data_IF_002297785437
#
_entry.id   IF_002297785437
#
_cell.length_a   1.000
_cell.length_b   1.000
_cell.length_c   1.000
_cell.angle_alpha   90.00
_cell.angle_beta   90.00
_cell.angle_gamma   90.00
#
_symmetry.space_group_name_H-M   'P 1'
#
loop_
_entity.id
_entity.type
_entity.pdbx_description
1 polymer ?
#
# COMPACT_ATOMS: atom_id res chain seq x y z
N UNK A 1 -0.11 9.79 -18.12
CA UNK A 1 -0.59 9.44 -17.00
C UNK A 1 0.07 9.91 -16.17
N UNK A 2 -0.53 9.65 -14.79
CA UNK A 2 0.37 10.56 -13.14
C UNK A 2 2.21 9.88 -13.66
N UNK A 3 3.13 10.63 -13.33
CA UNK A 3 4.12 10.31 -13.79
C UNK A 3 5.18 10.04 -12.32
N UNK A 4 4.68 10.87 -11.11
CA UNK A 4 5.06 10.69 -10.18
C UNK A 4 6.70 10.96 -9.76
N UNK A 5 6.99 12.52 -10.72
CA UNK A 5 8.12 13.25 -10.63
C UNK A 5 8.97 12.47 -11.76
N UNK A 6 9.34 11.43 -12.31
CA UNK A 6 9.92 10.97 -12.94
C UNK A 6 10.10 11.42 -14.98
N UNK A 7 10.93 11.65 -15.10
CA UNK A 7 10.97 12.16 -16.99
C UNK A 7 10.54 11.16 -17.77
N UNK A 8 9.79 11.93 -18.42
CA UNK A 8 9.01 11.25 -20.12
C UNK A 8 9.71 11.62 -21.57
N UNK A 9 10.70 12.57 -20.65
CA UNK A 9 10.98 13.22 -22.46
C UNK A 9 12.36 13.21 -22.88
N UNK A 10 13.39 12.70 -21.72
CA UNK A 10 14.68 13.17 -21.81
C UNK A 10 15.57 11.72 -21.85
N UNK A 11 14.60 10.85 -20.87
CA UNK A 11 15.65 9.68 -20.26
C UNK A 11 16.17 9.21 -18.71
N UNK A 12 15.79 10.84 -18.47
CA UNK A 12 16.89 11.05 -17.55
C UNK A 12 16.36 9.81 -16.24
N UNK A 13 15.49 9.52 -15.88
CA UNK A 13 15.11 8.58 -14.89
C UNK A 13 14.34 7.16 -15.11
N UNK A 14 15.45 6.60 -16.52
CA UNK A 14 15.07 5.36 -17.07
C UNK A 14 14.19 5.58 -18.25
N UNK A 15 13.97 3.68 -18.90
CA UNK A 15 13.25 4.14 -20.43
C UNK A 15 11.82 3.52 -19.54
N UNK A 16 11.53 2.68 -18.45
CA UNK A 16 10.14 2.07 -17.88
C UNK A 16 10.17 2.46 -16.60
N UNK A 17 8.98 1.96 -16.08
CA UNK A 17 8.54 1.85 -14.22
C UNK A 17 6.97 1.21 -14.25
N UNK A 18 6.87 0.94 -13.26
CA UNK A 18 5.33 0.29 -12.69
C UNK A 18 4.44 1.55 -12.64
N UNK A 19 3.63 1.25 -13.18
CA UNK A 19 2.11 2.30 -12.87
C UNK A 19 1.06 1.11 -12.45
N UNK A 20 0.33 1.65 -11.76
CA UNK A 20 -0.54 0.76 -11.53
C UNK A 20 -2.27 1.95 -11.54
N UNK A 21 -3.43 1.73 -11.72
CA UNK A 21 -4.44 2.30 -11.12
C UNK A 21 -5.34 0.91 -10.40
N UNK A 22 -5.67 2.08 -9.35
CA UNK A 22 -6.44 1.37 -8.36
C UNK A 22 -7.82 1.75 -7.57
N UNK A 23 -8.47 0.90 -7.95
CA UNK A 23 -10.09 0.96 -7.63
C UNK A 23 -10.25 2.10 -8.78
N UNK A 24 -10.02 2.75 -9.78
CA UNK A 24 -10.25 3.65 -10.86
C UNK A 24 -9.85 5.40 -10.37
N UNK A 25 -9.46 5.22 -8.72
CA UNK A 25 -9.21 6.56 -8.03
C UNK A 25 -8.04 6.80 -7.85
N UNK A 26 -7.15 5.60 -7.79
CA UNK A 26 -5.92 5.79 -7.24
C UNK A 26 -4.57 5.57 -7.98
N UNK A 27 -3.95 6.69 -8.83
CA UNK A 27 -2.94 6.13 -9.90
C UNK A 27 -1.18 6.44 -8.75
N UNK A 28 -1.11 4.95 -8.66
CA UNK A 28 0.29 4.85 -8.41
C UNK A 28 1.80 4.30 -9.23
N UNK A 29 2.22 5.30 -9.05
CA UNK A 29 4.09 4.97 -9.74
C UNK A 29 4.80 4.86 -8.98
N UNK A 30 5.77 3.75 -8.88
CA UNK A 30 6.52 2.55 -8.15
C UNK A 30 7.72 3.65 -8.60
N UNK A 31 8.47 3.74 -8.00
CA UNK A 31 10.15 4.17 -8.43
C UNK A 31 10.69 3.50 -8.09
N UNK A 32 11.14 2.57 -9.21
CA UNK A 32 11.84 1.06 -8.63
C UNK A 32 13.16 1.56 -9.17
N UNK A 33 14.12 1.10 -8.20
CA UNK A 33 15.31 0.88 -8.05
C UNK A 33 16.23 0.72 -8.98
N UNK A 34 16.17 -0.22 -9.35
CA UNK A 34 16.98 -1.10 -10.51
C UNK A 34 16.46 -0.31 -11.78
N UNK A 35 15.23 0.36 -12.04
CA UNK A 35 14.99 0.66 -13.09
C UNK A 35 15.59 1.97 -13.77
N UNK A 36 15.85 2.35 -12.35
CA UNK A 36 16.11 4.07 -12.29
C UNK A 36 17.77 4.19 -12.89
N UNK A 37 18.37 4.65 -13.66
CA UNK A 37 20.05 4.96 -14.28
C UNK A 37 20.47 4.66 -13.21
N UNK A 38 21.74 3.93 -13.27
CA UNK A 38 22.40 3.63 -12.49
C UNK A 38 23.77 4.69 -13.01
N UNK A 39 24.54 5.82 -12.07
CA UNK A 39 25.62 6.52 -12.35
C UNK A 39 26.74 6.02 -11.97
N UNK A 40 27.96 5.47 -12.97
CA UNK A 40 29.12 4.85 -12.30
C UNK A 40 30.03 6.29 -11.50
N UNK A 41 30.82 6.20 -10.56
CA UNK A 41 31.48 6.63 -9.85
C UNK A 41 30.68 7.84 -9.02
N UNK A 42 28.90 7.88 -9.10
CA UNK A 42 28.48 8.16 -7.70
C UNK A 42 28.15 6.92 -7.02
N UNK A 43 28.73 6.58 -5.97
CA UNK A 43 28.70 6.34 -4.59
C UNK A 43 27.27 6.14 -4.16
N UNK A 44 26.85 7.32 -4.28
CA UNK A 44 25.80 7.88 -3.20
C UNK A 44 24.63 7.37 -4.24
N UNK A 45 24.77 7.34 -5.14
CA UNK A 45 23.47 7.28 -6.19
C UNK A 45 22.23 8.15 -6.32
N UNK A 46 22.75 9.08 -6.18
CA UNK A 46 21.89 10.74 -5.75
C UNK A 46 20.82 10.90 -6.44
N UNK A 47 20.27 10.74 -7.76
CA UNK A 47 19.40 10.83 -8.48
C UNK A 47 18.61 9.21 -8.15
N UNK A 48 18.96 8.16 -7.85
CA UNK A 48 18.03 6.98 -7.28
C UNK A 48 17.64 7.54 -6.06
N UNK A 49 18.28 7.89 -4.97
CA UNK A 49 17.88 8.33 -3.88
C UNK A 49 17.32 9.58 -3.59
N UNK A 50 17.04 10.38 -4.51
CA UNK A 50 16.71 11.63 -4.92
C UNK A 50 14.72 11.30 -5.48
N UNK A 51 14.65 10.17 -5.67
CA UNK A 51 13.46 9.49 -5.85
C UNK A 51 12.85 8.86 -4.87
N UNK A 52 13.45 7.98 -4.34
CA UNK A 52 12.96 6.78 -3.60
C UNK A 52 12.96 7.51 -2.21
N UNK A 53 13.96 8.44 -1.77
CA UNK A 53 14.83 9.32 -0.51
C UNK A 53 13.30 10.13 -0.11
N UNK A 54 12.50 10.03 -1.13
CA UNK A 54 11.59 11.02 -1.10
C UNK A 54 10.29 10.56 -1.10
N UNK A 55 9.98 9.23 -1.13
CA UNK A 55 8.57 8.72 -1.42
C UNK A 55 8.33 8.58 0.03
N UNK A 56 6.82 8.55 0.67
CA UNK A 56 6.45 7.96 2.24
C UNK A 56 6.51 6.76 2.41
N UNK A 57 6.60 5.66 1.36
CA UNK A 57 6.30 4.43 1.55
C UNK A 57 7.42 3.63 0.53
N UNK A 58 8.00 3.30 0.97
CA UNK A 58 8.85 2.57 0.88
C UNK A 58 8.56 0.57 0.13
N UNK A 59 8.40 0.19 -0.80
CA UNK A 59 8.46 -1.53 -0.71
C UNK A 59 9.96 -2.03 -0.94
N UNK A 60 10.61 -3.33 0.18
CA UNK A 60 11.39 -3.44 0.48
C UNK A 60 10.86 -5.12 -0.14
N UNK A 61 11.59 -4.96 -1.73
CA UNK A 61 11.78 -6.82 -1.71
C UNK A 61 13.45 -7.50 -1.49
N UNK A 62 12.89 -8.29 -0.20
CA UNK A 62 13.92 -8.85 0.75
C UNK A 62 14.50 -10.02 -0.20
N UNK A 63 16.27 -10.37 -0.34
CA UNK A 63 16.37 -11.28 -0.36
C UNK A 63 17.25 -11.78 0.85
N UNK A 64 17.13 -13.06 0.74
CA UNK A 64 17.59 -13.69 2.02
C UNK A 64 17.28 -14.14 3.58
N UNK A 65 17.59 -14.42 4.83
CA UNK A 65 16.76 -14.46 6.01
C UNK A 65 17.15 -13.30 6.96
N UNK A 66 18.23 -12.40 6.36
CA UNK A 66 18.29 -10.97 7.03
C UNK A 66 17.02 -10.00 7.56
N UNK A 67 17.22 -9.35 8.57
CA UNK A 67 16.07 -8.69 8.92
C UNK A 67 16.67 -7.23 8.28
N UNK A 68 15.61 -6.55 7.38
CA UNK A 68 15.55 -5.65 7.26
C UNK A 68 15.82 -4.68 8.49
N UNK A 69 16.41 -3.53 8.54
CA UNK A 69 16.66 -2.73 9.61
C UNK A 69 16.07 -1.15 8.67
N UNK A 70 14.81 -0.22 9.19
CA UNK A 70 14.70 0.51 8.62
C UNK A 70 15.63 1.79 9.01
N UNK A 71 16.48 1.72 9.97
CA UNK A 71 17.50 2.41 10.31
C UNK A 71 18.60 2.93 9.18
N UNK A 72 18.89 1.39 8.43
CA UNK A 72 19.91 1.63 7.31
C UNK A 72 19.47 2.30 6.22
N UNK A 73 18.61 2.71 6.21
CA UNK A 73 17.72 4.11 5.29
C UNK A 73 17.46 5.31 6.05
N UNK A 74 18.40 6.19 5.55
CA UNK A 74 18.64 7.77 5.57
C UNK A 74 17.88 8.13 4.44
N UNK A 75 16.44 8.73 5.30
CA UNK A 75 15.61 9.61 4.82
C UNK A 75 15.02 10.45 5.82
N UNK A 76 14.83 12.18 5.14
CA UNK A 76 13.75 12.89 5.86
C UNK A 76 11.98 12.22 5.47
N UNK A 77 11.75 11.37 4.60
CA UNK A 77 10.08 11.35 3.66
C UNK A 77 10.07 9.90 4.13
N UNK A 78 10.88 8.81 3.90
CA UNK A 78 10.60 7.29 4.00
C UNK A 78 9.93 7.13 6.24
N UNK A 79 9.07 6.72 6.09
CA UNK A 79 8.23 6.40 7.30
C UNK A 79 7.41 5.40 7.13
N UNK A 80 7.31 4.63 6.61
CA UNK A 80 6.56 3.64 6.10
C UNK A 80 7.32 2.49 5.37
N UNK A 81 7.60 1.30 5.60
CA UNK A 81 8.32 0.55 4.86
C UNK A 81 7.62 -0.89 5.21
N UNK A 82 6.95 -1.33 3.67
CA UNK A 82 6.70 -2.40 3.38
C UNK A 82 7.66 -4.17 2.92
N UNK A 83 8.34 -4.31 3.75
CA UNK A 83 8.98 -5.61 3.09
C UNK A 83 8.12 -7.13 2.38
N UNK A 84 8.45 -7.20 1.67
CA UNK A 84 7.78 -8.41 0.85
C UNK A 84 9.25 -9.14 0.64
N UNK A 85 8.87 -10.72 1.29
CA UNK A 85 9.89 -11.66 0.91
C UNK A 85 9.16 -13.07 0.42
N UNK A 86 10.49 -13.64 -0.56
CA UNK A 86 9.45 -14.46 -1.16
C UNK A 86 10.01 -16.01 -0.14
N UNK A 87 8.76 -17.03 -0.03
CA UNK A 87 8.72 -17.81 0.66
C UNK A 87 8.23 -19.16 -0.14
N UNK A 88 8.88 -20.18 0.82
CA UNK A 88 8.11 -21.44 -0.09
C UNK A 88 6.62 -21.99 0.60
N UNK A 89 5.72 -22.88 -0.24
CA UNK A 89 4.45 -22.67 -0.24
C UNK A 89 4.44 -23.22 1.46
N UNK A 90 3.86 -22.55 2.28
CA UNK A 90 3.07 -23.46 3.81
C UNK A 90 2.39 -24.43 3.31
N UNK A 91 3.06 -25.74 4.27
CA UNK A 91 2.36 -27.30 4.62
C UNK A 91 0.81 -27.01 4.33
N UNK A 92 0.18 -25.86 5.35
CA UNK A 92 -1.18 -26.12 5.97
C UNK A 92 -1.58 -24.51 5.29
N UNK A 93 -1.04 -24.28 3.65
CA UNK A 93 -1.68 -23.25 3.36
C UNK A 93 -3.20 -23.18 3.28
N UNK A 94 -3.49 -24.30 2.86
CA UNK A 94 -5.02 -24.64 2.43
C UNK A 94 -6.01 -24.12 3.62
N UNK A 95 -5.58 -24.87 4.61
CA UNK A 95 -6.15 -24.58 5.79
C UNK A 95 -6.56 -23.25 6.09
N UNK A 96 -5.73 -21.94 5.99
CA UNK A 96 -4.97 -20.88 6.70
C UNK A 96 -6.22 -19.91 5.57
N UNK A 97 -6.65 -20.33 4.53
CA UNK A 97 -7.21 -19.53 3.55
C UNK A 97 -8.79 -19.09 3.98
N UNK A 98 -9.22 -20.19 4.32
CA UNK A 98 -10.96 -19.95 5.23
C UNK A 98 -10.97 -18.41 6.12
N UNK A 99 -9.77 -18.54 6.99
CA UNK A 99 -9.31 -17.87 8.32
C UNK A 99 -9.05 -16.48 7.72
N UNK A 100 -8.87 -16.32 6.56
CA UNK A 100 -8.22 -15.30 5.72
C UNK A 100 -9.12 -14.46 4.93
N UNK A 101 -10.00 -15.07 4.90
CA UNK A 101 -11.34 -14.50 3.74
C UNK A 101 -12.23 -14.11 4.68
N UNK A 102 -12.69 -14.69 6.09
CA UNK A 102 -13.15 -13.85 7.01
C UNK A 102 -12.93 -12.36 7.49
N UNK A 103 -12.05 -12.14 6.89
CA UNK A 103 -11.45 -10.53 6.97
C UNK A 103 -12.95 -9.91 6.12
N UNK A 104 -13.75 -9.02 7.59
CA UNK A 104 -14.12 -8.05 6.94
C UNK A 104 -14.01 -6.95 5.55
N UNK A 105 -13.23 -7.31 5.26
CA UNK A 105 -12.56 -5.88 4.02
C UNK A 105 -12.97 -6.75 2.57
N UNK A 106 -13.74 -8.15 2.45
CA UNK A 106 -14.24 -8.67 1.13
C UNK A 106 -15.51 -8.96 1.03
N UNK A 107 -16.03 -8.44 0.00
CA UNK A 107 -17.62 -8.13 -0.49
C UNK A 107 -18.27 -9.60 -0.57
N UNK A 108 -18.63 -9.87 0.72
CA UNK A 108 -19.30 -11.46 0.43
C UNK A 108 -20.57 -11.68 -0.62
N UNK A 109 -20.41 -12.64 -1.75
CA UNK A 109 -21.54 -12.97 -2.48
C UNK A 109 -22.93 -12.89 -1.44
N UNK A 110 -23.78 -12.34 -1.64
CA UNK A 110 -24.80 -12.26 -0.50
C UNK A 110 -25.66 -13.99 -1.36
N UNK A 111 -25.61 -14.67 -0.28
CA UNK A 111 -26.65 -15.77 0.21
C UNK A 111 -27.67 -15.26 1.10
N UNK A 112 -28.87 -15.03 0.35
CA UNK A 112 -30.00 -15.15 1.26
C UNK A 112 -30.43 -16.42 2.35
N UNK A 113 -30.22 -16.14 3.70
CA UNK A 113 -31.22 -16.62 4.52
C UNK A 113 -31.19 -16.36 5.81
N UNK A 114 -32.23 -16.31 6.32
CA UNK A 114 -32.63 -15.77 7.43
C UNK A 114 -32.25 -16.76 8.76
N UNK A 115 -31.71 -16.75 10.20
CA UNK A 115 -31.79 -16.80 10.88
C UNK A 115 -31.65 -15.91 12.61
N UNK A 116 -32.48 -15.86 13.03
CA UNK A 116 -32.19 -15.15 14.30
C UNK A 116 -31.06 -15.52 15.46
N UNK A 117 -30.81 -14.12 15.82
CA UNK A 117 -29.89 -14.43 17.09
C UNK A 117 -30.14 -13.99 18.27
N UNK A 118 -30.19 -14.37 19.50
CA UNK A 118 -30.27 -13.92 20.86
C UNK A 118 -28.66 -14.47 21.22
N UNK A 119 -28.00 -13.29 21.78
CA UNK A 119 -26.75 -13.31 22.43
C UNK A 119 -25.92 -12.34 22.68
N UNK A 120 -26.14 -11.45 23.93
CA UNK A 120 -25.46 -10.92 24.56
C UNK A 120 -23.88 -10.78 24.95
N UNK A 121 -23.13 -9.48 24.06
CA UNK A 121 -21.53 -9.45 24.27
C UNK A 121 -21.00 -8.23 24.53
N UNK A 122 -20.87 -7.72 25.63
CA UNK A 122 -20.11 -6.37 25.79
C UNK A 122 -19.01 -5.36 24.76
N UNK A 123 -19.24 -4.44 23.89
CA UNK A 123 -17.78 -3.82 24.02
C UNK A 123 -18.30 -2.09 24.00
N UNK A 124 -17.60 -1.70 24.96
CA UNK A 124 -17.39 -0.27 25.36
C UNK A 124 -16.99 0.59 24.43
N UNK A 125 -17.15 1.36 23.29
CA UNK A 125 -16.71 2.30 22.26
C UNK A 125 -16.02 3.30 22.86
N UNK A 126 -15.28 3.85 22.23
CA UNK A 126 -14.06 4.91 22.62
C UNK A 126 -14.75 5.95 21.81
N UNK A 127 -14.26 7.19 22.45
CA UNK A 127 -15.10 8.41 22.16
C UNK A 127 -14.65 9.29 20.42
N UNK A 128 -15.73 9.92 19.79
CA UNK A 128 -15.99 10.54 18.74
C UNK A 128 -14.63 10.86 17.94
N UNK A 129 -14.41 10.83 16.68
CA UNK A 129 -13.97 11.62 15.93
C UNK A 129 -14.65 12.66 15.06
N UNK A 130 -14.18 13.51 15.30
CA UNK A 130 -14.73 14.66 14.15
C UNK A 130 -15.46 14.55 12.95
N UNK A 131 -16.43 14.87 12.29
CA UNK A 131 -17.08 15.29 11.29
C UNK A 131 -17.04 14.84 9.77
N UNK A 132 -15.22 14.81 9.85
CA UNK A 132 -14.99 14.91 8.25
C UNK A 132 -15.03 13.75 7.14
N UNK A 133 -14.95 12.52 8.21
CA UNK A 133 -14.62 11.29 7.65
C UNK A 133 -15.92 10.45 7.41
N UNK A 134 -17.22 11.12 7.07
CA UNK A 134 -18.20 10.50 6.69
C UNK A 134 -18.92 10.75 5.80
N UNK A 135 -18.11 10.66 4.36
CA UNK A 135 -19.10 9.95 3.12
C UNK A 135 -18.77 9.47 2.32
N UNK A 136 -19.31 8.40 1.63
CA UNK A 136 -19.45 6.97 0.50
C UNK A 136 -19.08 5.92 0.81
N UNK A 137 -19.89 5.18 1.76
CA UNK A 137 -20.03 3.80 1.46
C UNK A 137 -21.00 3.47 0.64
N UNK A 138 -21.00 3.14 -0.67
CA UNK A 138 -22.07 2.77 -1.54
C UNK A 138 -21.74 1.71 -2.94
N UNK A 139 -22.21 0.69 -2.99
CA UNK A 139 -22.03 -0.05 -4.03
C UNK A 139 -20.95 -0.47 -4.95
N UNK A 140 -20.26 -1.36 -4.67
CA UNK A 140 -19.53 -2.96 -5.49
C UNK A 140 -20.61 -3.68 -6.01
N UNK A 141 -20.70 -3.61 -7.74
CA UNK A 141 -21.39 -4.92 -8.41
C UNK A 141 -20.28 -5.38 -8.78
N UNK A 142 -20.39 -6.54 -8.77
CA UNK A 142 -19.74 -8.14 -9.26
C UNK A 142 -18.89 -8.04 -10.58
N UNK A 143 -17.44 -7.85 -10.40
CA UNK A 143 -16.69 -7.72 -11.71
C UNK A 143 -17.01 -9.13 -12.65
N UNK A 144 -17.42 -8.85 -13.40
CA UNK A 144 -17.24 -10.04 -14.92
C UNK A 144 -15.72 -10.07 -15.53
N UNK A 145 -15.35 -10.97 -15.61
CA UNK A 145 -14.11 -10.74 -15.90
C UNK A 145 -14.00 -10.46 -17.40
N UNK A 146 -13.12 -9.63 -17.46
CA UNK A 146 -12.58 -9.55 -19.11
C UNK A 146 -10.88 -9.73 -18.91
N UNK A 147 -10.75 -10.73 -20.30
CA UNK A 147 -9.32 -11.27 -19.95
C UNK A 147 -8.40 -10.56 -20.85
N UNK A 148 -7.44 -9.43 -20.11
CA UNK A 148 -6.76 -8.66 -20.42
C UNK A 148 -5.39 -8.36 -20.09
N UNK A 149 -4.22 -8.95 -20.39
CA UNK A 149 -3.16 -9.29 -19.20
C UNK A 149 -2.45 -10.52 -19.66
N UNK A 150 -2.24 -10.82 -20.52
CA UNK A 150 -0.80 -12.73 -20.62
C UNK A 150 -0.05 -13.03 -19.54
N UNK A 151 -0.96 -13.73 -18.18
CA UNK A 151 -0.57 -14.08 -17.20
C UNK A 151 -0.48 -15.56 -18.02
N UNK A 152 0.12 -16.12 -19.21
CA UNK A 152 0.56 -17.08 -19.55
C UNK A 152 1.75 -17.80 -18.89
N UNK A 153 2.38 -18.13 -18.29
CA UNK A 153 3.57 -18.65 -17.00
C UNK A 153 3.17 -19.95 -17.80
N UNK A 154 3.19 -20.81 -18.56
CA UNK A 154 3.00 -22.48 -18.90
C UNK A 154 4.23 -22.94 -18.10
N UNK A 155 3.47 -23.82 -17.15
CA UNK A 155 4.59 -24.42 -16.01
C UNK A 155 5.23 -24.23 -14.76
N UNK A 156 4.69 -22.97 -14.11
CA UNK A 156 6.02 -22.34 -12.90
C UNK A 156 4.70 -22.93 -11.83
N UNK A 157 5.96 -23.19 -10.74
CA UNK A 157 5.80 -23.35 -9.17
C UNK A 157 4.71 -22.49 -8.63
N UNK A 158 3.92 -22.53 -8.05
CA UNK A 158 2.88 -21.56 -7.11
C UNK A 158 4.03 -20.48 -6.16
N UNK A 159 3.76 -19.14 -6.12
CA UNK A 159 4.92 -18.34 -5.35
C UNK A 159 3.73 -18.08 -4.66
N UNK A 160 4.64 -17.68 -3.52
CA UNK A 160 4.25 -17.47 -1.95
C UNK A 160 5.02 -16.28 -1.67
N UNK A 161 4.25 -14.86 -0.98
CA UNK A 161 5.17 -13.64 -0.20
C UNK A 161 4.65 -13.77 1.16
N UNK A 162 5.75 -13.79 1.92
CA UNK A 162 5.62 -13.22 3.58
C UNK A 162 5.50 -11.59 2.98
N UNK A 163 4.74 -10.79 4.21
CA UNK A 163 4.56 -9.23 4.27
C UNK A 163 5.16 -9.15 5.97
N UNK A 164 6.40 -7.54 5.55
CA UNK A 164 6.02 -7.50 7.11
C UNK A 164 6.20 -6.00 7.09
N UNK A 165 5.34 -5.12 7.98
CA UNK A 165 5.52 -3.91 7.91
C UNK A 165 6.18 -2.84 9.08
N UNK A 166 7.01 -2.06 8.69
CA UNK A 166 7.61 -1.33 10.08
C UNK A 166 7.72 0.29 9.84
N UNK A 167 7.27 1.18 10.62
CA UNK A 167 6.82 2.46 10.64
C UNK A 167 7.84 3.10 11.50
N UNK A 168 7.94 4.34 11.09
CA UNK A 168 8.53 5.47 11.96
C UNK A 168 8.16 5.78 13.15
N UNK A 169 8.33 6.51 14.37
CA UNK A 169 7.18 6.49 15.27
C UNK A 169 6.24 7.96 14.85
N UNK A 170 5.05 8.01 15.19
CA UNK A 170 4.03 8.66 14.78
C UNK A 170 3.11 8.31 13.75
N UNK A 171 3.73 7.67 13.17
CA UNK A 171 2.24 6.91 11.94
C UNK A 171 1.02 6.28 12.82
N UNK A 172 -0.01 6.43 12.58
CA UNK A 172 -1.21 5.97 13.18
C UNK A 172 -1.15 3.60 12.44
N UNK A 173 -1.51 3.10 13.13
CA UNK A 173 -1.95 2.02 12.64
C UNK A 173 -3.10 2.00 11.55
N UNK A 174 -2.62 1.10 10.47
CA UNK A 174 -3.37 1.09 9.53
C UNK A 174 -3.71 -0.40 8.64
N UNK A 175 -5.30 -0.19 8.29
CA UNK A 175 -5.21 -1.94 7.69
C UNK A 175 -5.12 -1.68 5.96
N UNK A 176 -5.13 -2.94 5.20
CA UNK A 176 -5.99 -4.07 5.77
C UNK A 176 -4.40 -4.72 6.93
N UNK A 177 -5.32 -4.98 8.25
CA UNK A 177 -3.76 -5.64 8.93
C UNK A 177 -3.40 -7.12 8.33
N UNK A 178 -2.11 -7.79 8.97
CA UNK A 178 -1.53 -8.85 8.68
C UNK A 178 -2.42 -9.64 8.94
N UNK A 179 -2.50 -10.73 8.19
CA UNK A 179 -3.12 -12.29 9.18
C UNK A 179 -1.81 -12.83 9.56
N UNK A 180 -2.36 -13.77 10.08
CA UNK A 180 -1.10 -14.65 11.04
C UNK A 180 -1.44 -16.10 10.42
N UNK A 181 -0.13 -16.63 9.73
CA UNK A 181 0.97 -16.37 9.53
C UNK A 181 0.83 -15.05 8.10
N UNK A 182 1.69 -13.62 8.22
CA UNK A 182 1.56 -12.93 7.17
C UNK A 182 1.59 -13.56 6.02
N UNK A 183 1.41 -14.48 5.33
CA UNK A 183 1.57 -15.67 3.96
C UNK A 183 1.17 -15.27 3.09
N UNK A 184 1.40 -14.67 1.76
CA UNK A 184 0.35 -14.82 0.80
C UNK A 184 0.59 -15.56 -0.96
N UNK A 185 -0.51 -16.05 -1.32
CA UNK A 185 -0.02 -17.01 -2.94
C UNK A 185 0.06 -15.37 -3.54
N UNK A 186 0.95 -15.53 -4.45
CA UNK A 186 0.85 -14.78 -6.02
C UNK A 186 -0.63 -14.84 -6.66
N UNK A 187 -1.52 -13.78 -6.21
CA UNK A 187 -2.93 -14.37 -6.98
C UNK A 187 -3.04 -12.69 -6.90
N UNK A 188 -4.46 -12.56 -7.31
CA UNK A 188 -5.80 -11.27 -7.51
C UNK A 188 -5.73 -11.24 -5.97
N UNK A 189 -5.87 -11.82 -5.28
CA UNK A 189 -6.60 -11.58 -3.75
C UNK A 189 -5.21 -10.77 -3.21
N UNK A 190 -3.68 -10.95 -3.33
CA UNK A 190 -2.95 -10.43 -2.62
C UNK A 190 -2.71 -9.50 -3.76
N UNK A 191 -2.70 -8.85 -4.77
CA UNK A 191 -2.72 -7.70 -5.65
C UNK A 191 -3.77 -6.88 -4.97
N UNK A 192 -4.64 -6.95 -4.67
CA UNK A 192 -5.88 -6.26 -3.85
C UNK A 192 -5.42 -5.86 -2.36
N UNK A 193 -4.92 -6.60 -1.65
CA UNK A 193 -4.84 -6.74 -0.73
C UNK A 193 -3.39 -5.58 -0.75
N UNK A 194 -2.51 -6.41 -1.18
CA UNK A 194 -1.13 -5.20 -1.47
C UNK A 194 -1.37 -3.77 -1.63
N UNK A 195 -2.48 -3.46 -2.47
CA UNK A 195 -2.70 -2.13 -3.41
C UNK A 195 -2.92 -1.36 -2.35
N UNK A 196 -4.27 -2.23 -1.57
CA UNK A 196 -4.88 -1.62 -0.56
C UNK A 196 -4.27 -1.00 0.65
N UNK A 197 -3.27 -1.96 0.95
CA UNK A 197 -2.55 -1.66 2.09
C UNK A 197 -0.96 -0.39 1.95
N UNK A 198 -1.02 -0.17 0.18
CA UNK A 198 0.43 0.55 0.06
C UNK A 198 -0.59 1.96 0.24
N UNK A 199 -1.66 1.96 0.09
CA UNK A 199 -2.54 3.38 -0.12
C UNK A 199 -3.31 3.59 1.37
N UNK A 200 -3.25 2.50 2.43
CA UNK A 200 -3.40 3.40 3.47
C UNK A 200 -2.41 3.54 4.61
N UNK A 201 -1.19 2.90 3.91
CA UNK A 201 -0.07 3.12 4.71
C UNK A 201 0.23 4.62 4.14
N UNK A 202 0.01 4.90 2.70
CA UNK A 202 0.56 6.66 2.63
C UNK A 202 -0.27 7.43 3.16
N UNK A 203 -1.58 7.24 3.01
CA UNK A 203 -2.73 8.20 3.83
C UNK A 203 -2.19 8.13 5.43
N UNK A 204 -2.10 6.78 6.29
CA UNK A 204 -1.70 6.85 7.63
C UNK A 204 -0.13 7.80 7.78
N UNK A 205 0.63 7.72 6.86
CA UNK A 205 1.65 8.43 6.66
C UNK A 205 1.79 10.20 6.85
N UNK A 206 0.91 10.16 6.44
CA UNK A 206 0.40 11.90 5.88
C UNK A 206 0.44 12.27 7.51
N UNK A 207 -0.58 11.67 8.42
CA UNK A 207 -0.81 12.37 9.38
C UNK A 207 -0.06 11.53 10.69
N UNK A 208 1.51 11.83 10.48
CA UNK A 208 2.56 11.71 11.33
C UNK A 208 2.59 13.19 11.31
N UNK A 209 3.33 13.41 12.58
CA UNK A 209 3.61 15.24 13.25
C UNK A 209 4.43 15.41 12.09
N UNK A 210 5.37 14.54 11.44
CA UNK A 210 6.67 15.20 10.30
C UNK A 210 5.97 15.53 8.97
N UNK A 211 4.77 15.58 9.21
CA UNK A 211 3.92 15.61 7.55
C UNK A 211 3.22 16.88 8.41
N UNK A 212 2.33 16.59 8.91
CA UNK A 212 1.30 17.63 10.01
C UNK A 212 1.26 19.12 9.73
N UNK A 213 2.18 19.46 10.01
CA UNK A 213 2.52 20.83 9.77
C UNK A 213 3.26 21.38 8.45
N UNK A 214 3.61 20.30 7.66
CA UNK A 214 3.90 20.77 6.02
C UNK A 214 2.19 20.89 5.58
N UNK A 215 1.53 20.22 5.52
CA UNK A 215 -0.25 20.04 5.19
C UNK A 215 -0.89 21.32 5.38
N UNK A 216 -0.95 21.52 6.96
CA UNK A 216 -1.42 22.70 7.73
C UNK A 216 -1.07 24.04 6.96
N UNK A 217 0.41 24.12 6.82
CA UNK A 217 0.54 25.56 6.41
C UNK A 217 0.62 26.00 4.87
N UNK A 218 0.68 25.11 4.04
CA UNK A 218 -0.55 24.98 2.65
C UNK A 218 -1.57 24.99 2.62
N UNK A 219 -2.70 24.21 3.35
CA UNK A 219 -4.11 25.01 3.90
C UNK A 219 -4.16 26.13 4.13
N UNK A 220 -3.62 26.79 5.03
CA UNK A 220 -3.50 28.01 5.73
C UNK A 220 -3.41 29.21 4.55
N UNK A 221 -2.26 28.97 3.82
CA UNK A 221 -2.15 29.71 2.85
C UNK A 221 -2.80 29.63 1.65
N UNK A 222 -3.77 28.79 1.29
CA UNK A 222 -4.70 28.56 0.66
C UNK A 222 -5.87 29.29 0.46
N UNK A 223 -6.23 28.90 2.02
CA UNK A 223 -7.65 29.61 2.60
C UNK A 223 -7.31 31.05 2.54
N UNK A 224 -6.08 31.63 2.67
CA UNK A 224 -5.84 32.75 3.07
C UNK A 224 -6.24 33.76 1.84
N UNK A 225 -5.45 32.62 0.24
CA UNK A 225 -5.80 33.26 -0.78
C UNK A 225 -7.54 33.64 -1.18
N UNK A 226 -8.24 32.04 -0.85
CA UNK A 226 -9.68 32.08 -1.61
C UNK A 226 -10.11 33.59 -0.64
N UNK A 227 -9.89 33.71 0.33
CA UNK A 227 -10.71 34.43 1.43
C UNK A 227 -10.29 35.72 0.87
N UNK A 228 -8.85 36.03 0.45
CA UNK A 228 -8.54 37.46 0.00
C UNK A 228 -9.20 37.94 -1.44
N UNK A 229 -9.73 36.66 -2.00
CA UNK A 229 -10.41 36.94 -3.99
C UNK A 229 -12.16 37.00 -3.78
N UNK A 230 -12.42 37.25 -2.63
CA UNK A 230 -13.87 37.51 -2.25
C UNK A 230 -13.99 39.39 -1.39
#
# INVERSE_FOLDING_TARGET
>A
GFRGGLDVRGGSTGDESFYSTYQDKYKIMFHVSTLLPYTPGDEQQVERKRHIGNDLVVIVFQEGPEPFDPASVVSNMNHTYIVVRKVPRPENYDDLIPLQNSSPYLPTPSSSSSASSSASGCYSAPPSLSPLAAEIEEESEPIQTTPDGRDDDGGGSETYYELAVTTRQGVPPFGPYLHNPPIFRKDAYFRHYFLTKVVSACRATLEAPAFEQRLSKAYTELLKLFIQEV
#
